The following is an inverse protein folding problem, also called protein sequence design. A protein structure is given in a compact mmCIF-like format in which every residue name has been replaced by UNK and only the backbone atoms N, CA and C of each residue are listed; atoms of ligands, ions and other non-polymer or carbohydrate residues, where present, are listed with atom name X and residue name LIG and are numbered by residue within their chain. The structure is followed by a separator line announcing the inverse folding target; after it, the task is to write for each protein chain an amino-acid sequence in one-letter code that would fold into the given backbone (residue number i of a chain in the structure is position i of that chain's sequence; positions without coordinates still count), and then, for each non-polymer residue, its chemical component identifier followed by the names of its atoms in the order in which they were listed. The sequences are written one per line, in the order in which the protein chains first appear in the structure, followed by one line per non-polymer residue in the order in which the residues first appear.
data_IF_905527152834
#
_entry.id   IF_905527152834
#
_cell.length_a   1.000
_cell.length_b   1.000
_cell.length_c   1.000
_cell.angle_alpha   90.00
_cell.angle_beta   90.00
_cell.angle_gamma   90.00
#
_symmetry.space_group_name_H-M   'P 1'
#
loop_
_entity.id
_entity.type
_entity.pdbx_description
1 polymer ?
#
# COMPACT_ATOMS: atom_id res chain seq x y z
N UNK A 1 82.46 -13.21 1.61
CA UNK A 1 81.18 -12.72 2.64
C UNK A 1 80.19 -12.13 1.67
N UNK A 2 78.76 -12.17 2.04
CA UNK A 2 77.94 -11.02 0.74
C UNK A 2 77.58 -11.28 -0.71
N UNK A 3 76.19 -11.74 -0.89
CA UNK A 3 75.02 -11.55 -1.43
C UNK A 3 75.04 -10.24 -2.22
N UNK A 4 74.06 -11.17 -3.25
CA UNK A 4 72.46 -10.22 -3.65
C UNK A 4 71.66 -11.76 -4.92
N UNK A 5 71.12 -12.17 -4.66
CA UNK A 5 70.24 -12.49 -5.79
C UNK A 5 69.14 -11.29 -5.91
N UNK A 6 68.82 -11.49 -7.44
CA UNK A 6 68.13 -10.42 -7.95
C UNK A 6 66.62 -11.69 -8.37
N UNK A 7 65.76 -11.38 -7.90
CA UNK A 7 64.89 -12.08 -8.04
C UNK A 7 64.02 -11.29 -9.09
N UNK A 8 63.27 -11.98 -9.84
CA UNK A 8 62.34 -11.53 -11.24
C UNK A 8 60.87 -11.88 -10.62
N UNK A 9 60.62 -10.93 -10.04
CA UNK A 9 59.10 -10.42 -10.15
C UNK A 9 58.10 -11.05 -11.36
N UNK A 10 57.21 -11.81 -11.27
CA UNK A 10 56.17 -12.47 -11.86
C UNK A 10 55.17 -11.41 -11.67
N UNK A 11 54.48 -10.45 -12.20
CA UNK A 11 52.46 -9.85 -11.80
C UNK A 11 52.36 -11.10 -12.58
N UNK A 12 51.14 -11.57 -11.76
CA UNK A 12 49.96 -12.36 -12.77
C UNK A 12 48.83 -11.43 -12.60
N UNK A 13 48.57 -11.12 -13.44
CA UNK A 13 47.47 -9.75 -13.97
C UNK A 13 46.13 -10.65 -13.04
N UNK A 14 45.42 -10.43 -11.76
CA UNK A 14 44.26 -10.91 -11.39
C UNK A 14 43.44 -9.79 -12.40
N UNK A 15 42.66 -10.61 -13.23
CA UNK A 15 41.35 -10.51 -14.02
C UNK A 15 40.19 -10.73 -13.00
N UNK A 16 40.05 -9.63 -11.95
CA UNK A 16 38.60 -9.76 -10.60
C UNK A 16 37.40 -9.54 -11.91
N UNK A 17 36.33 -10.85 -12.15
CA UNK A 17 35.31 -10.16 -12.59
C UNK A 17 34.59 -9.36 -11.71
N UNK A 18 34.27 -8.49 -11.69
CA UNK A 18 33.56 -7.64 -10.69
C UNK A 18 31.93 -8.15 -10.70
N UNK A 19 31.66 -8.94 -10.40
CA UNK A 19 29.73 -9.19 -10.41
C UNK A 19 29.11 -7.98 -9.69
N UNK A 20 29.07 -7.11 -10.23
CA UNK A 20 28.01 -5.94 -9.85
C UNK A 20 26.71 -6.47 -9.82
N UNK A 21 26.52 -7.29 -8.63
CA UNK A 21 25.36 -7.82 -8.33
C UNK A 21 24.22 -6.17 -8.39
N UNK A 22 23.66 -6.23 -9.19
CA UNK A 22 22.05 -5.36 -9.35
C UNK A 22 21.49 -5.62 -8.03
N UNK A 23 21.45 -3.96 -7.19
CA UNK A 23 20.97 -3.96 -5.48
C UNK A 23 19.76 -4.57 -5.43
N UNK A 24 19.60 -5.48 -4.65
CA UNK A 24 17.92 -6.35 -4.53
C UNK A 24 17.00 -5.10 -4.62
N UNK A 25 16.47 -4.69 -5.27
CA UNK A 25 15.00 -3.68 -5.45
C UNK A 25 14.40 -4.10 -4.02
N UNK A 26 14.54 -3.51 -2.83
CA UNK A 26 13.86 -3.51 -1.95
C UNK A 26 12.13 -3.57 -2.21
N UNK A 27 11.39 -4.38 -2.03
CA UNK A 27 9.90 -4.76 -2.04
C UNK A 27 9.54 -4.44 -1.32
N UNK A 28 8.45 -2.68 -1.35
CA UNK A 28 7.80 -2.50 -0.98
C UNK A 28 6.31 -3.05 -1.05
N UNK A 29 5.96 -3.63 0.48
CA UNK A 29 4.22 -3.71 -0.09
C UNK A 29 3.35 -2.82 -0.18
N UNK A 30 1.91 -3.19 -0.66
CA UNK A 30 1.00 -2.68 -0.99
C UNK A 30 0.77 -2.29 0.62
N UNK A 31 -0.27 -1.07 0.56
CA UNK A 31 -0.62 -0.48 1.83
C UNK A 31 -1.57 0.07 1.58
N UNK A 32 -2.91 0.71 2.48
CA UNK A 32 -4.26 0.82 2.35
C UNK A 32 -4.06 2.15 3.57
N UNK A 33 -3.96 3.65 3.56
CA UNK A 33 -4.11 4.07 4.61
C UNK A 33 -5.86 5.26 4.45
N UNK A 34 -6.15 5.72 5.78
CA UNK A 34 -7.19 6.38 5.71
C UNK A 34 -6.64 7.92 6.26
N UNK A 35 -7.46 8.95 5.68
CA UNK A 35 -7.13 10.54 6.61
C UNK A 35 -8.74 11.29 6.19
N UNK A 36 -8.74 12.15 6.76
CA UNK A 36 -10.00 12.78 6.82
C UNK A 36 -9.30 14.39 6.18
N UNK A 37 -9.90 14.70 5.41
CA UNK A 37 -9.64 15.84 4.31
C UNK A 37 -10.35 17.72 5.20
N UNK A 38 -9.88 18.58 4.27
CA UNK A 38 -10.01 20.27 5.02
C UNK A 38 -11.64 20.26 4.63
N UNK A 39 -12.41 19.12 3.82
CA UNK A 39 -13.76 19.01 3.56
C UNK A 39 -14.57 18.40 4.08
N UNK A 40 -14.49 17.49 5.32
CA UNK A 40 -14.79 16.27 6.11
C UNK A 40 -15.11 15.68 4.95
N UNK A 41 -14.05 14.94 4.30
CA UNK A 41 -14.14 13.71 3.49
C UNK A 41 -13.56 12.64 4.11
N UNK A 42 -13.09 11.77 4.26
CA UNK A 42 -12.39 10.69 4.72
C UNK A 42 -12.11 10.20 3.44
N UNK A 43 -10.40 10.16 3.13
CA UNK A 43 -10.05 9.60 1.90
C UNK A 43 -9.30 8.13 2.01
N UNK A 44 -9.54 7.44 1.46
CA UNK A 44 -8.97 5.92 1.66
C UNK A 44 -7.67 5.83 0.09
N UNK A 45 -6.83 5.68 0.90
CA UNK A 45 -5.68 6.04 -0.58
C UNK A 45 -5.03 3.89 -0.54
N UNK A 46 -4.89 3.29 -1.33
CA UNK A 46 -4.31 2.27 -1.57
C UNK A 46 -2.94 2.94 -2.32
N UNK A 47 -1.61 2.64 -2.00
CA UNK A 47 0.00 2.91 -3.00
C UNK A 47 0.43 0.94 -2.94
N UNK A 48 1.60 1.63 -3.66
CA UNK A 48 2.32 0.65 -4.24
C UNK A 48 1.92 -0.81 -4.60
N UNK A 49 0.24 -0.73 -5.25
CA UNK A 49 -0.57 -2.07 -5.74
C UNK A 49 0.67 -2.94 -7.01
N UNK A 50 0.88 -3.89 -6.72
CA UNK A 50 1.15 -4.95 -7.63
C UNK A 50 0.76 -4.32 -9.04
N UNK A 51 2.19 -4.98 -10.35
CA UNK A 51 1.25 -4.65 -11.84
C UNK A 51 -0.27 -5.70 -12.01
N UNK A 52 -0.82 -5.31 -12.88
CA UNK A 52 -2.11 -5.58 -13.30
C UNK A 52 -3.07 -5.09 -13.19
N UNK A 53 -4.33 -5.22 -13.48
CA UNK A 53 -5.75 -4.57 -13.03
C UNK A 53 -6.31 -5.10 -11.91
N UNK A 54 -6.60 -4.34 -11.26
CA UNK A 54 -6.92 -4.23 -9.66
C UNK A 54 -8.31 -3.56 -9.95
N UNK A 55 -9.42 -4.14 -9.07
CA UNK A 55 -10.36 -2.97 -8.40
C UNK A 55 -10.59 -3.29 -6.96
N UNK A 56 -10.83 -1.75 -6.56
CA UNK A 56 -10.22 -1.15 -5.00
C UNK A 56 -11.45 -0.71 -4.55
N UNK A 57 -12.29 -1.39 -3.70
CA UNK A 57 -13.77 -0.65 -3.01
C UNK A 57 -13.57 0.00 -1.99
N UNK A 58 -14.03 1.13 -1.50
CA UNK A 58 -14.15 1.77 -0.44
C UNK A 58 -15.39 2.04 0.44
N UNK A 59 -15.20 1.45 1.84
CA UNK A 59 -16.38 1.76 2.51
C UNK A 59 -16.38 1.94 3.84
N UNK A 60 -17.47 2.70 4.55
CA UNK A 60 -17.20 2.93 5.79
C UNK A 60 -18.67 3.00 6.90
N UNK A 61 -18.42 2.93 7.95
CA UNK A 61 -19.71 2.82 8.69
C UNK A 61 -20.48 4.41 8.42
N UNK A 62 -21.62 4.68 9.55
CA UNK A 62 -22.74 5.29 9.32
C UNK A 62 -21.80 6.11 10.61
N UNK A 63 -22.07 7.45 10.70
CA UNK A 63 -21.73 8.33 12.13
C UNK A 63 -21.70 7.17 13.57
N UNK A 64 -20.92 7.39 14.24
CA UNK A 64 -20.56 6.48 15.64
C UNK A 64 -21.53 5.71 15.91
N UNK A 65 -21.22 4.20 14.83
CA UNK A 65 -21.89 2.80 14.85
C UNK A 65 -21.75 2.55 16.75
N UNK A 66 -22.38 1.61 17.44
CA UNK A 66 -22.69 1.17 17.86
C UNK A 66 -21.50 0.05 17.95
N UNK A 67 -21.62 -0.98 18.90
CA UNK A 67 -20.62 -1.96 18.71
C UNK A 67 -20.68 -2.77 17.84
N UNK A 68 -19.98 -3.17 16.95
CA UNK A 68 -19.40 -3.69 15.92
C UNK A 68 -19.25 -5.28 15.92
N UNK A 69 -20.46 -6.35 16.60
CA UNK A 69 -20.30 -7.77 16.50
C UNK A 69 -20.58 -8.46 15.46
N UNK A 70 -19.70 -9.06 14.98
CA UNK A 70 -19.39 -10.37 13.54
C UNK A 70 -18.85 -9.85 12.54
N UNK A 71 -19.27 -10.47 10.98
CA UNK A 71 -18.85 -10.10 9.95
C UNK A 71 -19.57 -9.02 9.51
N UNK A 72 -18.64 -7.39 9.20
CA UNK A 72 -19.20 -6.67 8.53
C UNK A 72 -20.20 -5.30 7.43
N UNK A 73 -21.38 -6.93 7.38
CA UNK A 73 -22.20 -6.90 6.21
C UNK A 73 -23.43 -5.78 6.53
N UNK A 74 -24.00 -5.35 7.56
CA UNK A 74 -24.68 -4.74 7.54
C UNK A 74 -25.05 -3.13 7.61
N UNK A 75 -23.89 -2.47 8.33
CA UNK A 75 -23.45 -1.14 8.56
C UNK A 75 -22.66 -0.57 8.12
N UNK A 76 -21.91 -1.29 7.06
CA UNK A 76 -21.16 -0.42 6.20
C UNK A 76 -21.83 -0.30 4.92
N UNK A 77 -21.51 1.20 4.31
CA UNK A 77 -21.72 2.14 3.38
C UNK A 77 -20.97 2.17 2.39
N UNK A 78 -20.87 1.65 0.84
CA UNK A 78 -20.41 1.89 0.00
C UNK A 78 -19.89 3.12 -0.32
N UNK A 79 -18.70 3.63 -0.44
CA UNK A 79 -18.22 5.07 -0.77
C UNK A 79 -17.85 4.97 -1.89
N UNK A 80 -17.09 4.02 -2.84
CA UNK A 80 -16.90 3.81 -4.33
C UNK A 80 -15.72 2.86 -4.51
N UNK A 81 -16.46 2.25 -5.60
CA UNK A 81 -15.63 1.64 -6.30
C UNK A 81 -14.20 1.69 -7.27
N UNK A 82 -13.20 1.79 -7.49
CA UNK A 82 -12.60 2.54 -8.94
C UNK A 82 -11.73 0.85 -9.86
N UNK A 83 -11.66 1.06 -10.68
CA UNK A 83 -10.63 -0.33 -11.71
C UNK A 83 -9.57 0.68 -11.83
N UNK A 84 -8.67 0.15 -11.61
CA UNK A 84 -6.94 0.43 -12.50
C UNK A 84 -6.38 -0.38 -12.83
N UNK A 85 -5.25 0.18 -13.81
CA UNK A 85 -3.66 -0.47 -14.40
C UNK A 85 -3.00 0.10 -12.68
N UNK A 86 -3.15 1.13 -12.94
CA UNK A 86 -2.27 2.24 -11.83
C UNK A 86 -1.64 1.00 -10.78
N UNK A 87 -0.31 1.20 -10.07
CA UNK A 87 0.13 1.39 -9.30
C UNK A 87 -0.58 2.32 -7.60
N UNK A 88 -1.57 3.03 -8.01
CA UNK A 88 -2.00 3.85 -6.75
C UNK A 88 -4.15 4.13 -6.81
N UNK A 89 -4.67 4.10 -5.45
CA UNK A 89 -5.92 4.35 -5.86
C UNK A 89 -5.64 5.34 -4.64
N UNK A 90 -7.18 6.44 -4.95
CA UNK A 90 -7.46 7.09 -4.25
C UNK A 90 -8.87 7.41 -4.18
N UNK A 91 -9.61 7.33 -3.10
CA UNK A 91 -11.11 7.36 -3.18
C UNK A 91 -11.59 8.41 -2.32
N UNK A 92 -13.01 9.00 -2.52
CA UNK A 92 -13.44 10.09 -1.36
C UNK A 92 -14.60 9.83 -0.83
N UNK A 93 -14.92 9.99 0.42
CA UNK A 93 -16.22 10.06 1.00
C UNK A 93 -17.12 11.03 0.33
N UNK A 94 -18.40 11.12 0.55
CA UNK A 94 -19.09 12.80 0.27
C UNK A 94 -18.73 13.07 1.62
N UNK A 95 -19.38 14.52 1.66
CA UNK A 95 -19.26 15.31 3.22
C UNK A 95 -19.59 14.84 4.20
N UNK A 96 -18.87 14.49 5.40
CA UNK A 96 -19.50 13.98 6.20
C UNK A 96 -19.55 14.41 7.88
N UNK A 97 -20.73 14.60 8.12
CA UNK A 97 -20.72 15.19 10.14
C UNK A 97 -19.82 14.27 10.42
N UNK A 98 -19.18 15.45 11.60
CA UNK A 98 -18.30 14.82 12.96
C UNK A 98 -18.84 13.47 13.46
N UNK A 99 -18.29 13.08 13.89
CA UNK A 99 -18.04 11.79 14.30
C UNK A 99 -17.16 10.58 14.15
N UNK A 100 -17.10 9.08 14.76
CA UNK A 100 -15.91 8.01 14.69
C UNK A 100 -17.05 7.43 13.38
N UNK A 101 -15.60 7.05 12.60
CA UNK A 101 -16.32 5.74 11.44
C UNK A 101 -15.29 4.79 11.38
N UNK A 102 -15.78 3.75 11.12
CA UNK A 102 -15.00 2.87 10.53
C UNK A 102 -14.99 2.71 9.64
N UNK A 103 -13.34 2.73 8.71
CA UNK A 103 -13.35 2.71 7.37
C UNK A 103 -12.22 1.57 7.14
N UNK A 104 -13.02 1.27 5.50
CA UNK A 104 -12.62 -0.18 5.30
C UNK A 104 -11.76 -0.12 3.78
N UNK A 105 -11.30 -0.44 3.03
CA UNK A 105 -10.79 0.24 1.70
C UNK A 105 -9.75 -1.72 1.16
N UNK A 106 -10.49 -2.21 0.36
CA UNK A 106 -9.74 -3.78 -0.11
C UNK A 106 -9.60 -3.86 -1.46
N UNK A 107 -8.85 -3.94 -1.73
CA UNK A 107 -7.87 -3.94 -3.40
C UNK A 107 -7.77 -5.20 -3.84
N UNK A 108 -8.06 -5.95 -4.86
CA UNK A 108 -8.33 -7.11 -5.32
C UNK A 108 -7.70 -7.62 -6.70
N UNK A 109 -6.73 -8.54 -7.03
CA UNK A 109 -6.27 -8.64 -8.41
C UNK A 109 -6.69 -9.93 -8.86
N UNK A 110 -7.37 -10.18 -10.17
CA UNK A 110 -8.26 -11.22 -10.08
C UNK A 110 -6.62 -12.31 -10.97
N UNK A 111 -6.50 -13.21 -9.89
CA UNK A 111 -5.20 -14.46 -10.17
C UNK A 111 -5.23 -15.28 -11.30
N UNK A 112 -4.94 -15.06 -12.55
CA UNK A 112 -5.40 -15.47 -14.07
C UNK A 112 -4.95 -17.08 -13.80
N UNK A 113 -4.24 -17.81 -13.32
CA UNK A 113 -3.81 -19.12 -12.99
C UNK A 113 -5.42 -19.58 -12.51
N UNK A 114 -5.62 -19.40 -11.12
CA UNK A 114 -6.60 -19.46 -10.68
C UNK A 114 -8.33 -19.49 -11.01
N UNK A 115 -8.31 -17.80 -11.65
CA UNK A 115 -9.54 -17.60 -11.83
C UNK A 115 -9.77 -16.38 -10.83
N UNK A 116 -9.94 -16.84 -9.45
CA UNK A 116 -9.69 -16.07 -8.21
C UNK A 116 -9.31 -14.89 -8.24
N UNK A 117 -9.85 -14.37 -6.95
CA UNK A 117 -9.78 -13.18 -6.96
C UNK A 117 -9.01 -13.16 -5.58
N UNK A 118 -7.31 -12.11 -5.72
CA UNK A 118 -6.77 -12.68 -4.67
C UNK A 118 -6.85 -11.10 -3.64
N UNK A 119 -6.29 -10.65 -2.65
CA UNK A 119 -6.14 -9.42 -1.96
C UNK A 119 -5.03 -8.58 -1.91
N UNK A 120 -4.71 -8.18 -2.54
CA UNK A 120 -3.74 -7.49 -2.89
C UNK A 120 -2.89 -6.60 -1.89
N UNK A 121 -4.21 -5.81 -1.23
CA UNK A 121 -3.94 -4.39 -0.47
C UNK A 121 -5.36 -4.52 0.49
N UNK A 122 -5.34 -4.48 2.04
CA UNK A 122 -6.22 -4.24 2.58
C UNK A 122 -6.25 -3.44 4.02
N UNK A 123 -6.83 -2.56 4.33
CA UNK A 123 -6.83 -2.26 5.57
C UNK A 123 -8.13 -1.48 5.96
N UNK A 124 -8.58 -1.40 7.74
CA UNK A 124 -9.74 -0.76 7.98
C UNK A 124 -9.17 -0.78 9.47
N UNK A 125 -9.89 0.41 9.55
CA UNK A 125 -9.58 1.67 10.94
C UNK A 125 -10.51 2.63 10.80
N UNK A 126 -10.70 3.10 12.63
CA UNK A 126 -11.85 3.49 12.77
C UNK A 126 -10.91 5.28 12.72
N UNK A 127 -11.62 6.30 12.00
CA UNK A 127 -11.01 7.43 11.81
C UNK A 127 -12.00 8.37 12.43
N UNK A 128 -11.67 9.61 13.03
CA UNK A 128 -12.39 10.67 13.44
C UNK A 128 -12.34 12.06 12.28
N UNK A 129 -14.23 12.12 12.16
CA UNK A 129 -14.30 12.89 11.62
C UNK A 129 -14.65 14.61 12.39
N UNK A 130 -13.44 15.10 11.90
CA UNK A 130 -13.75 16.34 13.62
C UNK A 130 -14.96 17.43 12.88
N UNK A 131 -15.19 17.97 13.95
CA UNK A 131 -16.41 19.48 14.23
C UNK A 131 -15.21 20.30 13.69
N UNK A 132 -15.24 20.39 12.26
CA UNK A 132 -14.18 21.68 12.04
C UNK A 132 -14.14 23.27 12.62
N UNK A 133 -13.13 23.16 13.12
CA UNK A 133 -12.99 25.12 13.48
C UNK A 133 -13.24 25.29 12.13
N UNK A 134 -13.70 26.18 11.57
CA UNK A 134 -14.10 26.95 10.52
C UNK A 134 -13.18 28.37 11.33
N UNK A 135 -12.22 28.24 11.07
CA UNK A 135 -10.77 29.44 10.99
C UNK A 135 -11.29 30.70 10.16
#
# INVERSE_FOLDING_TARGET
MRKFLSAIVATTALSGVLLVAEPASAYTPPTVTFSVNHNHRIVGKATTLPAGVKTCGFERSNPNPGPIIGSFGNDMVTVGNKVTAGDKVTLYSRRLPPGRYLARMSCFIKNRKSGMYEIVAVNEEWITVGAGRHH
#
